data_IF_292683447569
#
_entry.id   IF_292683447569
#
_cell.length_a   1.000
_cell.length_b   1.000
_cell.length_c   1.000
_cell.angle_alpha   90.00
_cell.angle_beta   90.00
_cell.angle_gamma   90.00
#
_symmetry.space_group_name_H-M   'P 1'
#
loop_
_entity.id
_entity.type
_entity.pdbx_description
1 polymer ?
#
# COMPACT_ATOMS: atom_id res chain seq x y z
N UNK A 1 -24.63 -32.89 28.66
CA UNK A 1 -24.32 -31.83 27.73
C UNK A 1 -22.46 -32.71 27.26
N UNK A 2 -22.64 -33.14 26.35
CA UNK A 2 -20.99 -33.23 25.60
C UNK A 2 -20.55 -31.59 25.53
N UNK A 3 -19.31 -31.32 25.92
CA UNK A 3 -18.61 -30.24 25.35
C UNK A 3 -18.54 -30.19 24.00
N UNK A 4 -19.15 -29.50 23.10
CA UNK A 4 -18.69 -28.66 22.28
C UNK A 4 -17.65 -28.70 21.61
N UNK A 5 -17.08 -29.70 20.60
CA UNK A 5 -15.82 -29.77 19.86
C UNK A 5 -15.60 -28.12 19.42
N UNK A 6 -15.20 -27.49 19.67
CA UNK A 6 -14.61 -26.15 18.87
C UNK A 6 -14.25 -26.51 17.42
N UNK A 7 -14.38 -26.38 16.56
CA UNK A 7 -13.83 -26.66 15.17
C UNK A 7 -12.32 -26.40 15.32
N UNK A 8 -11.72 -27.24 14.91
CA UNK A 8 -10.15 -27.44 14.93
C UNK A 8 -9.40 -26.31 14.46
N UNK A 9 -9.33 -24.96 14.88
CA UNK A 9 -8.82 -23.86 14.52
C UNK A 9 -7.02 -24.09 14.32
N UNK A 10 -6.86 -23.73 13.20
CA UNK A 10 -5.94 -23.57 12.91
C UNK A 10 -4.79 -22.28 13.06
N UNK A 11 -3.92 -22.32 14.05
CA UNK A 11 -2.71 -21.86 14.64
C UNK A 11 -1.66 -20.96 13.40
N UNK A 12 -1.16 -20.20 13.41
CA UNK A 12 -0.50 -19.67 12.93
C UNK A 12 0.19 -18.35 13.14
N UNK A 13 1.50 -18.36 12.67
CA UNK A 13 2.28 -16.96 13.26
C UNK A 13 2.33 -15.99 11.99
N UNK A 14 2.27 -14.91 12.33
CA UNK A 14 1.95 -13.47 11.88
C UNK A 14 3.43 -13.00 11.77
N UNK A 15 3.94 -12.35 10.92
CA UNK A 15 5.25 -12.11 11.18
C UNK A 15 5.69 -11.15 10.46
N UNK A 16 5.55 -9.78 11.02
CA UNK A 16 5.60 -8.67 10.13
C UNK A 16 6.57 -7.39 11.04
N UNK A 17 7.24 -6.85 10.73
CA UNK A 17 8.08 -5.64 11.34
C UNK A 17 7.27 -4.49 11.86
N UNK A 18 6.26 -3.92 10.34
CA UNK A 18 5.48 -3.26 10.55
C UNK A 18 3.96 -3.37 11.31
N UNK A 19 4.14 -3.05 12.74
CA UNK A 19 2.39 -3.16 13.09
C UNK A 19 2.24 -2.09 13.90
N UNK A 20 1.10 -2.24 14.70
CA UNK A 20 0.58 -0.69 15.43
C UNK A 20 1.46 -0.62 16.56
N UNK A 21 2.26 0.26 17.14
CA UNK A 21 1.62 2.16 16.79
C UNK A 21 2.08 2.47 15.06
N UNK A 22 2.92 1.95 14.44
CA UNK A 22 3.09 2.09 13.13
C UNK A 22 1.88 2.54 11.93
N UNK A 23 2.55 3.66 11.63
CA UNK A 23 1.50 4.02 10.32
C UNK A 23 1.60 3.15 9.34
N UNK A 24 0.94 3.70 8.54
CA UNK A 24 0.73 3.64 6.73
C UNK A 24 0.11 2.41 6.51
N UNK A 25 -0.07 2.48 4.96
CA UNK A 25 -0.84 1.25 4.31
C UNK A 25 -0.93 -0.54 4.49
N UNK A 26 0.47 -0.31 4.42
CA UNK A 26 1.13 -1.74 5.05
C UNK A 26 1.04 -2.06 6.39
N UNK A 27 0.73 -1.29 7.13
CA UNK A 27 0.64 -1.58 8.66
C UNK A 27 -1.06 -2.31 8.93
N UNK A 28 -1.83 -0.95 8.15
CA UNK A 28 -3.65 -1.45 8.19
C UNK A 28 -3.76 -3.20 7.56
N UNK A 29 -3.00 -3.41 6.04
CA UNK A 29 -3.51 -4.88 5.89
C UNK A 29 -2.88 -5.46 6.47
N UNK A 30 -1.85 -6.06 7.58
CA UNK A 30 -1.19 -6.46 8.42
C UNK A 30 -2.87 -7.33 9.72
N UNK A 31 -2.56 -5.74 10.03
CA UNK A 31 -3.87 -5.40 11.26
C UNK A 31 -5.03 -6.23 10.89
N UNK A 32 -5.60 -5.77 9.52
CA UNK A 32 -6.60 -6.31 9.07
C UNK A 32 -7.08 -7.78 8.93
N UNK A 33 -5.93 -8.27 8.07
CA UNK A 33 -5.62 -10.24 8.24
C UNK A 33 -5.45 -10.34 9.64
N UNK A 34 -5.48 -9.94 10.51
CA UNK A 34 -5.03 -10.72 11.82
C UNK A 34 -6.30 -10.28 12.37
N UNK A 35 -6.93 -9.68 12.33
CA UNK A 35 -8.25 -9.45 12.85
C UNK A 35 -9.21 -10.03 12.51
N UNK A 36 -9.54 -10.43 11.14
CA UNK A 36 -10.64 -11.10 10.54
C UNK A 36 -10.40 -12.41 10.35
N UNK A 37 -8.94 -12.93 10.07
CA UNK A 37 -8.56 -14.35 10.51
C UNK A 37 -9.36 -15.11 11.27
N UNK A 38 -9.57 -14.96 12.42
CA UNK A 38 -10.34 -15.91 13.32
C UNK A 38 -12.13 -16.28 13.07
N UNK A 39 -12.26 -15.19 12.35
CA UNK A 39 -13.78 -15.28 11.72
C UNK A 39 -13.49 -16.50 10.19
N UNK A 40 -12.59 -16.87 10.10
CA UNK A 40 -12.52 -18.40 8.84
C UNK A 40 -11.73 -19.53 9.91
N UNK A 41 -11.46 -19.67 11.15
CA UNK A 41 -11.01 -20.69 11.70
C UNK A 41 -9.58 -20.87 11.72
N UNK A 42 -8.78 -19.28 11.78
CA UNK A 42 -7.84 -19.21 12.07
C UNK A 42 -7.21 -18.37 13.01
N UNK A 43 -6.17 -19.03 13.95
CA UNK A 43 -5.85 -17.83 15.42
C UNK A 43 -4.83 -17.74 14.83
N UNK A 44 -4.34 -16.29 14.94
CA UNK A 44 -2.93 -15.70 14.44
C UNK A 44 -2.24 -15.28 15.86
N UNK A 45 -1.16 -15.75 15.81
CA UNK A 45 0.10 -15.03 17.10
C UNK A 45 1.29 -13.75 16.44
N UNK A 46 0.93 -12.84 16.41
CA UNK A 46 1.58 -12.24 15.89
C UNK A 46 3.07 -11.77 16.62
N UNK A 47 3.96 -11.99 15.36
CA UNK A 47 5.44 -11.71 16.21
C UNK A 47 5.78 -10.38 15.30
N UNK A 48 6.22 -9.28 16.23
CA UNK A 48 7.00 -7.89 15.77
C UNK A 48 7.93 -7.19 16.49
N UNK A 49 8.36 -6.75 15.74
CA UNK A 49 9.40 -5.37 16.68
C UNK A 49 8.66 -4.69 17.92
N UNK A 50 9.57 -4.58 18.86
CA UNK A 50 9.55 -3.44 20.38
C UNK A 50 9.10 -1.87 19.73
N UNK A 51 8.50 -1.36 19.67
CA UNK A 51 8.19 -0.08 19.27
C UNK A 51 9.55 1.21 19.68
N UNK A 52 9.61 0.72 21.01
CA UNK A 52 10.37 1.77 21.44
C UNK A 52 11.70 1.41 21.10
N UNK A 53 12.21 0.45 20.22
CA UNK A 53 13.52 -0.08 19.57
C UNK A 53 13.20 -0.15 17.98
N UNK A 54 11.92 -0.01 17.51
CA UNK A 54 11.61 0.21 16.18
C UNK A 54 12.04 1.72 15.33
N UNK A 55 12.41 1.24 14.40
CA UNK A 55 13.01 2.55 13.26
C UNK A 55 10.77 2.83 12.42
N UNK A 56 9.98 3.17 12.94
CA UNK A 56 8.96 3.45 12.20
C UNK A 56 9.21 4.54 11.85
N UNK A 57 8.43 4.82 10.59
CA UNK A 57 8.84 5.93 9.45
C UNK A 57 7.31 6.97 10.12
N UNK A 58 6.82 6.57 10.34
CA UNK A 58 4.75 7.22 10.81
C UNK A 58 4.53 6.36 12.04
N UNK A 59 4.15 6.95 12.86
CA UNK A 59 3.45 6.63 14.18
C UNK A 59 2.08 6.84 14.00
N UNK A 60 1.07 6.05 14.15
CA UNK A 60 -0.55 6.28 14.33
C UNK A 60 -1.39 5.03 15.48
N UNK A 61 -1.53 6.49 16.38
CA UNK A 61 -1.56 5.44 18.13
C UNK A 61 -3.44 4.76 17.27
N UNK A 62 -4.27 5.53 16.55
CA UNK A 62 -5.60 4.63 16.26
C UNK A 62 -5.41 3.69 16.02
N UNK A 63 -4.38 3.66 15.13
CA UNK A 63 -4.22 1.53 14.76
C UNK A 63 -4.21 0.99 15.85
N UNK A 64 -3.67 1.34 16.80
CA UNK A 64 -3.29 0.27 17.75
C UNK A 64 -4.98 -0.20 18.77
N UNK A 65 -5.42 0.76 18.96
CA UNK A 65 -6.80 0.84 19.23
C UNK A 65 -8.03 -0.18 18.73
N UNK A 66 -7.21 -0.58 17.22
CA UNK A 66 -8.08 -1.85 16.37
C UNK A 66 -7.86 -3.10 16.34
N UNK A 67 -6.07 -2.99 17.04
CA UNK A 67 -6.03 -4.35 17.48
C UNK A 67 -7.05 -4.90 18.66
N UNK A 68 -7.27 -6.34 18.38
CA UNK A 68 -8.26 -6.92 19.33
C UNK A 68 -7.49 -7.44 20.64
N UNK A 69 -7.95 -7.82 21.66
CA UNK A 69 -7.39 -7.95 22.90
C UNK A 69 -7.56 -9.48 23.06
N UNK A 70 -8.09 -10.08 22.19
CA UNK A 70 -7.97 -12.01 21.84
C UNK A 70 -6.96 -12.27 21.46
N UNK A 71 -6.12 -11.24 20.45
CA UNK A 71 -4.60 -11.45 19.88
C UNK A 71 -3.30 -11.33 20.55
N UNK A 72 -2.62 -12.50 20.23
CA UNK A 72 -1.01 -12.59 21.15
C UNK A 72 -0.29 -11.91 20.09
N UNK A 73 0.35 -11.09 20.86
CA UNK A 73 1.24 -10.13 20.30
C UNK A 73 2.24 -9.78 20.86
N UNK A 74 3.76 -10.51 20.56
CA UNK A 74 4.49 -11.24 20.90
C UNK A 74 6.37 -10.20 20.61
N UNK A 75 6.17 -8.65 21.05
CA UNK A 75 7.30 -8.16 20.76
C UNK A 75 8.44 -8.16 21.38
N UNK A 76 9.79 -8.29 20.19
CA UNK A 76 11.02 -8.84 20.13
C UNK A 76 11.84 -7.14 20.30
N UNK A 77 13.11 -7.11 20.77
CA UNK A 77 13.88 -6.39 20.39
C UNK A 77 14.40 -6.20 19.36
N UNK A 78 15.38 -5.23 18.63
CA UNK A 78 15.87 -4.87 17.14
C UNK A 78 17.49 -4.45 17.50
N UNK A 79 17.83 -4.96 16.70
CA UNK A 79 19.83 -4.31 16.10
C UNK A 79 19.70 -3.48 14.74
N UNK A 80 19.18 -1.82 14.58
CA UNK A 80 19.48 -1.45 13.53
C UNK A 80 20.35 -0.49 13.27
N UNK A 81 20.93 0.10 12.29
CA UNK A 81 21.72 0.48 12.43
C UNK A 81 21.48 2.39 12.31
N UNK A 82 19.91 2.51 12.78
CA UNK A 82 19.24 3.92 12.72
C UNK A 82 19.52 4.67 13.82
N UNK A 83 20.27 4.01 14.65
CA UNK A 83 20.76 4.68 16.08
C UNK A 83 22.35 5.58 15.96
N UNK A 84 23.07 5.11 15.06
CA UNK A 84 24.01 5.00 14.44
C UNK A 84 24.59 6.19 13.51
N UNK A 85 23.24 6.00 12.94
CA UNK A 85 22.99 7.10 12.00
C UNK A 85 22.48 8.32 12.38
N UNK A 86 21.10 8.92 13.17
CA UNK A 86 20.71 9.50 13.76
C UNK A 86 22.06 10.24 14.50
N UNK A 87 23.23 9.64 15.19
CA UNK A 87 23.97 10.36 16.27
C UNK A 87 25.44 10.74 15.20
N UNK A 88 25.82 10.58 14.38
CA UNK A 88 26.09 10.55 12.81
C UNK A 88 25.94 11.94 12.36
N UNK A 89 24.64 12.19 11.95
CA UNK A 89 23.63 13.11 11.13
C UNK A 89 23.01 14.11 11.62
N UNK A 90 22.55 13.97 13.05
CA UNK A 90 21.97 14.59 13.66
C UNK A 90 20.55 14.90 13.29
N UNK A 91 20.19 14.14 12.60
CA UNK A 91 18.65 14.31 11.71
C UNK A 91 18.19 13.58 12.42
N UNK A 92 16.85 13.64 12.92
CA UNK A 92 15.72 13.00 13.16
C UNK A 92 15.03 12.18 12.72
N UNK A 93 14.72 12.23 10.94
CA UNK A 93 13.92 11.73 9.96
C UNK A 93 14.87 10.25 9.29
N UNK A 94 14.33 9.60 9.34
CA UNK A 94 14.51 8.10 8.30
C UNK A 94 14.71 8.36 7.59
N UNK A 95 15.04 8.43 6.29
CA UNK A 95 14.83 8.47 5.53
C UNK A 95 13.76 6.99 4.50
N UNK A 96 12.94 7.60 4.28
CA UNK A 96 12.40 6.66 3.62
C UNK A 96 12.36 6.48 2.36
N UNK A 97 12.27 5.18 1.93
CA UNK A 97 11.93 4.68 0.39
C UNK A 97 11.06 5.20 -0.76
N UNK A 98 12.08 5.71 -1.67
CA UNK A 98 11.01 6.51 -2.74
C UNK A 98 10.87 8.54 -3.01
N UNK A 99 9.78 8.77 -2.82
CA UNK A 99 9.81 10.32 -3.07
C UNK A 99 9.88 11.43 -2.66
N UNK A 100 11.08 10.74 -1.22
CA UNK A 100 11.34 11.86 -0.24
C UNK A 100 12.50 12.79 -0.70
N UNK A 101 13.72 12.74 -1.64
CA UNK A 101 14.40 13.18 -1.61
C UNK A 101 14.50 14.43 -3.15
N UNK A 102 14.44 15.38 -2.78
CA UNK A 102 14.56 16.67 -3.79
C UNK A 102 15.47 17.45 -3.05
N UNK A 103 16.98 17.52 -3.80
CA UNK A 103 17.67 17.88 -3.05
C UNK A 103 19.28 17.82 -3.40
N UNK A 104 20.29 18.78 -3.64
CA UNK A 104 21.71 18.06 -3.90
C UNK A 104 22.33 17.05 -2.64
N UNK A 105 22.16 15.95 -3.32
CA UNK A 105 22.98 15.04 -2.34
C UNK A 105 24.44 15.58 -1.83
N UNK A 106 24.47 15.52 -0.69
CA UNK A 106 25.76 15.80 0.05
C UNK A 106 26.67 14.69 0.15
N UNK A 107 28.08 15.03 -0.15
CA UNK A 107 28.97 13.31 0.07
C UNK A 107 28.66 12.57 1.23
N UNK A 108 28.07 12.74 1.88
CA UNK A 108 28.03 12.04 3.38
C UNK A 108 26.74 10.64 3.19
N UNK A 109 25.67 11.96 2.64
CA UNK A 109 24.31 10.99 2.22
C UNK A 109 24.77 10.03 1.07
N UNK A 110 25.29 9.89 -0.60
CA UNK A 110 26.12 9.19 -0.53
C UNK A 110 26.76 8.07 -0.25
N UNK A 111 27.48 8.14 0.87
CA UNK A 111 28.32 7.78 1.60
C UNK A 111 27.57 6.26 2.29
N UNK A 112 26.57 7.46 3.06
CA UNK A 112 25.19 6.20 3.72
C UNK A 112 24.60 5.61 2.85
N UNK A 113 23.86 6.30 2.16
CA UNK A 113 23.47 5.26 0.61
C UNK A 113 24.10 3.76 0.52
N UNK A 114 25.18 4.35 -0.17
CA UNK A 114 26.37 3.06 -0.27
C UNK A 114 26.83 1.46 1.00
N UNK A 115 26.56 2.69 1.90
CA UNK A 115 26.95 1.69 3.30
C UNK A 115 25.54 0.95 3.33
N UNK A 116 24.29 1.55 3.19
CA UNK A 116 22.65 0.97 2.94
C UNK A 116 22.94 -0.16 2.68
N UNK A 117 22.93 0.21 1.11
CA UNK A 117 22.19 -0.80 -0.36
C UNK A 117 23.74 -1.75 -0.30
N UNK A 118 24.60 -1.83 0.84
CA UNK A 118 25.89 -2.86 0.41
C UNK A 118 25.82 -3.79 1.79
N UNK A 119 25.85 -2.91 3.17
CA UNK A 119 26.22 -3.56 3.99
C UNK A 119 25.16 -4.41 4.68
N UNK A 120 24.15 -3.38 4.46
CA UNK A 120 22.53 -4.61 5.35
C UNK A 120 21.39 -5.00 4.22
N UNK A 121 21.35 -5.79 3.55
CA UNK A 121 21.03 -6.94 2.59
C UNK A 121 19.95 -8.04 3.36
N UNK A 122 18.92 -8.02 2.86
CA UNK A 122 18.40 -6.89 1.77
C UNK A 122 17.89 -5.37 2.31
N UNK A 123 17.81 -5.15 3.74
CA UNK A 123 17.16 -3.92 4.30
C UNK A 123 17.67 -3.89 5.71
N UNK A 124 18.26 -2.26 5.67
CA UNK A 124 18.84 -2.63 7.19
C UNK A 124 18.07 -3.21 8.70
N UNK A 125 16.17 -3.59 8.75
CA UNK A 125 16.09 -4.29 9.86
C UNK A 125 16.24 -5.77 9.86
N UNK A 126 17.16 -6.26 8.95
CA UNK A 126 17.63 -7.48 8.91
C UNK A 126 18.62 -7.93 10.24
N UNK A 127 18.61 -6.76 11.21
CA UNK A 127 18.74 -6.66 12.48
C UNK A 127 17.69 -7.26 13.46
N UNK A 128 17.06 -7.45 13.28
CA UNK A 128 15.51 -7.66 13.65
C UNK A 128 15.67 -9.71 13.51
N UNK A 129 16.29 -9.99 12.49
CA UNK A 129 15.44 -11.52 12.07
C UNK A 129 16.01 -12.53 13.18
N UNK A 130 17.06 -12.26 14.05
CA UNK A 130 17.36 -12.91 14.88
C UNK A 130 16.35 -13.16 16.65
N UNK A 131 16.16 -12.33 16.58
CA UNK A 131 14.98 -11.88 17.42
C UNK A 131 13.98 -12.25 17.31
N UNK A 132 13.79 -12.50 16.26
CA UNK A 132 11.96 -12.21 15.96
C UNK A 132 12.10 -14.30 15.65
N UNK A 133 13.10 -14.66 14.88
CA UNK A 133 13.27 -16.47 15.33
C UNK A 133 13.21 -16.83 16.18
N UNK A 134 13.97 -16.35 17.16
CA UNK A 134 14.13 -17.05 18.49
C UNK A 134 12.49 -16.66 18.96
N UNK A 135 11.99 -15.94 19.08
CA UNK A 135 10.46 -15.60 19.35
C UNK A 135 9.94 -17.00 18.88
N UNK A 136 9.68 -17.02 17.35
CA UNK A 136 8.88 -18.02 17.18
C UNK A 136 9.15 -19.36 17.52
N UNK A 137 10.74 -19.59 17.51
CA UNK A 137 10.93 -21.07 17.97
C UNK A 137 10.42 -21.03 19.09
N UNK A 138 10.18 -20.18 20.34
CA UNK A 138 9.71 -20.56 21.28
C UNK A 138 7.74 -20.98 21.16
N UNK A 139 7.32 -19.96 20.18
CA UNK A 139 6.04 -19.91 19.73
C UNK A 139 5.76 -21.38 19.76
N UNK A 140 6.22 -21.85 18.56
CA UNK A 140 6.23 -22.68 17.67
C UNK A 140 6.52 -24.05 18.77
N UNK A 141 7.58 -24.28 19.65
CA UNK A 141 7.52 -24.67 21.08
C UNK A 141 6.52 -25.28 22.00
N UNK A 142 6.00 -24.18 21.98
CA UNK A 142 4.83 -24.27 23.25
C UNK A 142 3.24 -23.87 22.22
N UNK A 143 2.92 -23.88 21.15
CA UNK A 143 1.70 -23.83 20.56
C UNK A 143 1.82 -25.02 19.08
N UNK A 144 0.86 -25.47 19.23
CA UNK A 144 0.83 -26.41 18.12
C UNK A 144 0.58 -25.31 16.48
N UNK A 145 1.81 -24.71 15.83
CA UNK A 145 1.65 -23.63 15.18
C UNK A 145 1.68 -24.41 13.47
N UNK A 146 0.99 -24.49 12.73
CA UNK A 146 0.84 -25.10 11.39
C UNK A 146 1.20 -24.04 11.13
N UNK A 147 1.12 -23.15 10.52
CA UNK A 147 1.53 -22.38 9.60
C UNK A 147 2.20 -21.01 9.85
N UNK A 148 3.03 -20.41 8.84
CA UNK A 148 3.63 -18.79 8.90
C UNK A 148 3.38 -18.70 7.84
N UNK A 149 2.70 -17.26 8.25
CA UNK A 149 2.72 -16.08 7.31
C UNK A 149 3.79 -14.55 7.27
N UNK A 150 4.36 -14.13 6.19
CA UNK A 150 5.52 -13.30 6.65
C UNK A 150 4.94 -12.13 5.49
N UNK A 151 4.93 -11.22 6.24
CA UNK A 151 4.82 -10.17 5.59
C UNK A 151 5.94 -8.93 5.16
N UNK A 152 6.66 -8.80 3.62
CA UNK A 152 6.75 -7.50 3.45
C UNK A 152 6.45 -5.96 2.86
N UNK A 153 7.63 -4.85 2.48
CA UNK A 153 8.83 -4.43 3.41
C UNK A 153 8.34 -4.64 4.97
N UNK A 154 9.79 -4.57 5.28
CA UNK A 154 11.20 -4.89 5.07
C UNK A 154 11.14 -6.33 4.75
N UNK A 155 11.88 -6.58 2.96
CA UNK A 155 12.47 -7.83 2.65
C UNK A 155 12.54 -9.10 3.58
N UNK A 156 13.78 -8.35 4.46
CA UNK A 156 14.28 -9.45 5.18
C UNK A 156 13.40 -10.23 6.26
N UNK A 157 12.38 -9.64 6.34
CA UNK A 157 11.28 -10.42 6.88
C UNK A 157 10.74 -11.84 6.49
N UNK A 158 11.02 -11.61 4.95
CA UNK A 158 11.00 -13.06 4.44
C UNK A 158 11.87 -14.09 4.97
N UNK A 159 13.20 -13.77 4.96
CA UNK A 159 14.50 -14.41 5.08
C UNK A 159 13.90 -15.35 6.65
N UNK A 160 13.20 -15.07 7.41
CA UNK A 160 12.66 -15.34 9.02
C UNK A 160 11.79 -16.18 8.04
N UNK A 161 10.77 -16.52 7.26
CA UNK A 161 9.55 -18.05 6.85
C UNK A 161 10.65 -18.80 6.57
N UNK A 162 11.34 -18.38 5.49
CA UNK A 162 12.72 -19.49 4.95
C UNK A 162 13.26 -20.27 5.75
N UNK A 163 13.62 -19.67 6.96
CA UNK A 163 14.37 -19.94 7.72
C UNK A 163 13.79 -20.97 8.70
N UNK A 164 12.19 -20.73 9.06
CA UNK A 164 11.34 -21.76 9.84
C UNK A 164 11.00 -22.66 8.79
N UNK A 165 10.68 -22.60 7.62
CA UNK A 165 9.92 -23.38 6.45
C UNK A 165 11.30 -24.49 6.57
N UNK A 166 12.55 -24.25 6.26
CA UNK A 166 13.87 -25.20 6.38
C UNK A 166 13.95 -26.04 7.65
N UNK A 167 13.45 -25.21 8.44
CA UNK A 167 14.33 -26.17 9.60
C UNK A 167 13.00 -27.10 10.40
N UNK A 168 11.28 -26.29 10.39
CA UNK A 168 10.28 -26.73 11.13
C UNK A 168 9.26 -28.02 9.98
N UNK A 169 9.43 -27.22 8.35
CA UNK A 169 8.79 -28.08 7.21
C UNK A 169 7.13 -27.60 7.62
N UNK A 170 7.41 -26.31 8.17
CA UNK A 170 5.57 -25.80 8.57
C UNK A 170 5.14 -25.07 7.40
N UNK A 171 3.76 -24.70 6.71
CA UNK A 171 3.38 -24.56 5.65
C UNK A 171 3.80 -22.80 5.91
N UNK A 172 3.88 -21.97 4.64
CA UNK A 172 4.46 -20.81 4.78
C UNK A 172 4.39 -19.63 3.67
N UNK A 173 3.19 -18.89 3.95
CA UNK A 173 2.79 -17.95 3.08
C UNK A 173 3.75 -16.76 3.48
N UNK A 174 4.20 -15.80 1.83
CA UNK A 174 5.17 -14.78 1.64
C UNK A 174 4.41 -14.12 1.17
N UNK A 175 3.67 -13.03 2.04
CA UNK A 175 3.38 -11.66 1.74
C UNK A 175 3.95 -10.91 1.25
N UNK A 176 4.05 -10.65 -0.08
CA UNK A 176 4.89 -9.68 -1.19
C UNK A 176 4.16 -8.55 -1.51
N UNK A 177 4.17 -7.10 -0.91
CA UNK A 177 3.70 -5.92 -1.20
C UNK A 177 4.07 -5.05 -1.80
N UNK A 178 5.21 -5.20 -2.19
CA UNK A 178 6.68 -4.74 -3.07
C UNK A 178 7.37 -5.61 -4.12
N UNK A 179 7.61 -5.22 -5.50
CA UNK A 179 8.15 -6.52 -6.40
C UNK A 179 9.83 -6.30 -5.92
N UNK A 180 10.14 -6.05 -4.53
CA UNK A 180 11.35 -6.30 -4.15
C UNK A 180 12.70 -5.65 -4.94
N UNK A 181 13.46 -6.71 -5.86
CA UNK A 181 13.89 -6.44 -6.91
C UNK A 181 14.00 -4.90 -8.06
N UNK A 182 12.83 -5.08 -8.32
CA UNK A 182 11.90 -4.89 -9.24
C UNK A 182 11.48 -3.48 -8.95
N UNK A 183 11.51 -3.07 -8.19
CA UNK A 183 10.69 -1.82 -7.31
C UNK A 183 11.68 -0.97 -8.28
N UNK A 184 11.11 0.28 -8.88
CA UNK A 184 11.57 1.22 -9.70
C UNK A 184 12.66 1.84 -8.63
N UNK A 185 12.70 2.45 -7.31
CA UNK A 185 13.75 3.13 -6.70
C UNK A 185 14.89 2.04 -6.35
N UNK A 186 14.97 0.86 -6.72
CA UNK A 186 16.14 -0.20 -6.40
C UNK A 186 17.53 0.07 -6.83
N UNK A 187 17.74 0.98 -7.88
CA UNK A 187 18.92 1.93 -8.99
C UNK A 187 19.33 2.43 -7.98
N UNK A 188 18.59 3.41 -7.40
CA UNK A 188 18.72 4.32 -6.61
C UNK A 188 19.97 4.51 -5.04
N UNK A 189 19.84 2.86 -4.92
CA UNK A 189 20.63 2.46 -3.78
C UNK A 189 21.94 1.63 -3.77
N UNK A 190 22.19 1.94 -4.91
CA UNK A 190 23.59 1.84 -5.84
C UNK A 190 24.52 0.68 -5.03
N UNK A 191 24.00 -0.32 -5.33
CA UNK A 191 24.33 -1.61 -4.92
C UNK A 191 25.60 -2.18 -6.23
N UNK A 192 26.55 -2.64 -5.74
CA UNK A 192 27.73 -3.25 -5.64
C UNK A 192 26.94 -4.76 -6.13
N UNK A 193 27.94 -5.27 -7.64
CA UNK A 193 27.63 -6.32 -8.09
C UNK A 193 26.88 -7.85 -6.70
N UNK A 194 28.03 -7.86 -6.19
CA UNK A 194 28.03 -8.62 -5.20
C UNK A 194 26.70 -8.31 -4.10
N UNK A 195 26.18 -7.28 -3.53
CA UNK A 195 25.05 -7.16 -2.96
C UNK A 195 24.20 -7.48 -3.76
N UNK A 196 23.90 -6.57 -5.14
CA UNK A 196 22.75 -7.16 -6.20
C UNK A 196 22.47 -8.73 -6.13
N UNK A 197 23.62 -9.37 -6.69
CA UNK A 197 23.41 -11.09 -6.94
C UNK A 197 23.11 -11.62 -5.37
N UNK A 198 23.35 -11.07 -4.26
CA UNK A 198 23.23 -11.40 -3.14
C UNK A 198 21.59 -11.33 -2.75
N UNK A 199 21.39 -10.28 -3.06
CA UNK A 199 19.49 -9.83 -3.05
C UNK A 199 18.45 -10.63 -3.77
N UNK A 200 19.07 -10.59 -4.95
CA UNK A 200 18.51 -11.59 -6.00
C UNK A 200 18.72 -13.09 -5.58
N UNK A 201 19.87 -13.21 -5.13
CA UNK A 201 19.69 -14.87 -4.54
C UNK A 201 18.71 -15.22 -3.23
N UNK A 202 18.63 -13.98 -2.53
CA UNK A 202 17.54 -14.46 -1.45
C UNK A 202 16.28 -14.30 -2.05
N UNK A 203 15.65 -13.07 -2.59
CA UNK A 203 14.20 -12.94 -3.45
C UNK A 203 14.07 -14.47 -4.12
N UNK A 204 14.95 -15.32 -5.45
CA UNK A 204 14.63 -16.34 -5.69
C UNK A 204 14.76 -17.35 -4.51
N UNK A 205 15.34 -17.54 -3.70
CA UNK A 205 14.98 -18.76 -2.51
C UNK A 205 13.56 -18.40 -1.89
N UNK A 206 13.33 -17.23 -1.58
CA UNK A 206 11.76 -17.09 -1.06
C UNK A 206 11.22 -17.53 -1.53
N UNK A 207 10.60 -17.07 -3.48
CA UNK A 207 10.12 -17.20 -4.41
C UNK A 207 9.85 -18.53 -4.50
N UNK A 208 10.95 -19.49 -4.56
CA UNK A 208 11.18 -20.92 -4.89
C UNK A 208 10.68 -21.89 -3.72
N UNK A 209 10.95 -21.44 -2.42
CA UNK A 209 10.59 -22.27 -1.17
C UNK A 209 9.19 -22.08 -0.12
N UNK A 210 8.72 -20.69 -0.92
CA UNK A 210 7.10 -20.40 -0.29
C UNK A 210 6.12 -21.48 -1.01
N UNK A 211 5.23 -21.82 0.23
CA UNK A 211 4.09 -23.04 -0.16
C UNK A 211 3.09 -21.54 -1.00
N UNK A 212 2.65 -20.63 -0.62
CA UNK A 212 2.22 -19.78 -1.40
C UNK A 212 2.72 -18.56 -1.32
N UNK A 213 2.95 -17.37 -2.14
CA UNK A 213 2.75 -16.01 -2.41
C UNK A 213 2.09 -15.38 -2.48
N UNK A 214 1.68 -14.58 -1.77
CA UNK A 214 1.01 -13.31 -2.34
C UNK A 214 1.55 -12.22 -2.71
N UNK A 215 0.63 -11.46 -3.23
CA UNK A 215 1.04 -10.20 -4.09
C UNK A 215 -0.09 -9.35 -4.44
N UNK A 216 0.04 -8.10 -4.44
CA UNK A 216 -1.16 -7.19 -4.53
C UNK A 216 -1.15 -7.08 -5.77
N UNK A 217 -0.57 -7.42 -6.69
CA UNK A 217 -1.02 -6.86 -8.46
C UNK A 217 -0.90 -8.10 -9.41
N UNK A 218 -1.42 -8.29 -10.74
CA UNK A 218 -1.01 -9.47 -11.76
C UNK A 218 0.27 -9.03 -12.17
N UNK A 219 -0.18 -7.21 -12.29
CA UNK A 219 1.58 -7.40 -13.10
C UNK A 219 2.78 -7.30 -12.06
N UNK A 220 2.88 -7.89 -10.84
CA UNK A 220 3.93 -8.39 -9.61
C UNK A 220 3.99 -9.69 -9.93
N UNK A 221 2.63 -10.36 -10.03
CA UNK A 221 2.69 -11.83 -10.25
C UNK A 221 3.49 -12.05 -11.59
N UNK A 222 3.29 -11.53 -12.70
CA UNK A 222 3.84 -11.38 -14.13
C UNK A 222 5.79 -11.17 -13.98
N UNK A 223 6.22 -9.94 -12.87
CA UNK A 223 7.03 -9.55 -12.76
C UNK A 223 7.77 -10.95 -12.17
N UNK A 224 7.68 -11.60 -11.37
CA UNK A 224 7.80 -12.76 -10.32
C UNK A 224 8.05 -13.79 -11.17
N UNK A 225 7.31 -14.41 -11.75
CA UNK A 225 7.17 -15.50 -12.96
C UNK A 225 8.13 -15.68 -13.63
N UNK A 226 9.01 -14.36 -14.37
CA UNK A 226 10.25 -13.63 -14.84
C UNK A 226 11.32 -14.36 -14.65
N UNK A 227 11.72 -14.50 -12.99
CA UNK A 227 12.74 -14.53 -12.02
C UNK A 227 12.87 -15.98 -11.80
N UNK A 228 12.10 -16.61 -12.51
CA UNK A 228 12.38 -18.08 -12.20
C UNK A 228 11.67 -19.30 -13.07
N UNK A 229 12.07 -20.01 -13.96
CA UNK A 229 11.38 -20.60 -14.71
C UNK A 229 10.92 -21.98 -14.22
N UNK A 230 11.69 -22.38 -12.84
CA UNK A 230 10.72 -22.91 -12.36
C UNK A 230 9.77 -22.89 -10.50
N UNK A 231 9.62 -21.92 -10.91
CA UNK A 231 8.35 -21.46 -10.03
C UNK A 231 7.35 -20.98 -10.56
N UNK A 232 6.10 -22.07 -10.17
CA UNK A 232 4.81 -22.79 -10.59
C UNK A 232 4.01 -21.56 -10.17
N UNK A 233 2.98 -21.10 -11.44
CA UNK A 233 2.25 -19.96 -11.77
C UNK A 233 1.29 -20.03 -10.15
N UNK A 234 0.78 -21.15 -9.99
CA UNK A 234 -0.44 -21.24 -9.46
C UNK A 234 -0.04 -21.60 -7.40
N UNK A 235 1.37 -21.00 -7.44
CA UNK A 235 1.77 -20.63 -5.77
C UNK A 235 1.75 -18.98 -5.95
N UNK A 236 1.34 -17.84 -6.98
CA UNK A 236 1.17 -17.25 -7.11
C UNK A 236 0.20 -16.14 -6.72
N UNK A 237 -0.67 -16.00 -5.60
CA UNK A 237 -1.89 -15.89 -5.16
C UNK A 237 -2.17 -14.01 -5.49
N UNK A 238 -2.63 -13.32 -6.24
CA UNK A 238 -3.04 -11.70 -5.85
C UNK A 238 -4.49 -11.78 -5.34
N UNK A 239 -3.84 -10.80 -4.14
CA UNK A 239 -4.70 -10.74 -2.41
C UNK A 239 -4.09 -9.02 -2.69
N UNK A 240 -4.59 -7.60 -3.29
CA UNK A 240 -4.52 -6.44 -3.09
C UNK A 240 -4.82 -6.17 -2.09
N UNK A 241 -4.39 -4.79 -1.66
CA UNK A 241 -4.57 -3.63 -0.45
C UNK A 241 -5.93 -4.04 0.73
N UNK A 242 -7.18 -3.77 -0.76
CA UNK A 242 -8.60 -3.47 -0.06
C UNK A 242 -8.62 -2.34 1.04
N UNK A 243 -10.21 -2.26 1.07
CA UNK A 243 -10.68 -1.13 1.87
C UNK A 243 -11.15 -1.26 3.15
N UNK A 244 -11.80 -0.85 4.23
CA UNK A 244 -12.61 -1.54 5.44
C UNK A 244 -13.39 -0.56 5.81
N UNK A 245 -14.81 -1.29 5.44
CA UNK A 245 -16.32 -1.58 5.22
C UNK A 245 -16.27 -0.43 6.45
N UNK A 246 -15.89 -0.22 7.84
CA UNK A 246 -16.12 0.33 8.51
C UNK A 246 -15.76 1.67 8.45
N UNK A 247 -15.14 2.34 8.13
CA UNK A 247 -14.32 3.21 7.43
C UNK A 247 -15.71 4.24 6.61
N UNK A 248 -16.47 3.56 6.19
CA UNK A 248 -17.37 4.02 5.15
C UNK A 248 -19.01 3.91 5.90
N UNK A 249 -18.90 3.97 7.38
CA UNK A 249 -20.19 4.67 8.25
C UNK A 249 -21.06 6.09 8.06
N UNK A 250 -20.07 7.33 7.21
CA UNK A 250 -20.77 7.83 6.97
C UNK A 250 -21.72 8.52 5.78
N UNK A 251 -23.20 9.18 5.64
CA UNK A 251 -23.59 8.89 4.30
C UNK A 251 -22.94 10.03 3.67
N UNK A 252 -23.04 9.41 1.83
CA UNK A 252 -22.30 10.51 0.85
C UNK A 252 -23.51 11.60 1.05
N UNK A 253 -22.63 12.46 1.15
CA UNK A 253 -22.51 14.25 1.29
C UNK A 253 -22.20 14.98 0.24
N UNK A 254 -22.43 14.88 -1.37
CA UNK A 254 -21.90 15.58 -2.19
C UNK A 254 -22.45 17.11 -2.31
N UNK A 255 -21.48 18.04 -2.37
CA UNK A 255 -21.99 19.30 -2.98
C UNK A 255 -23.11 19.31 -3.98
N UNK A 256 -24.03 19.88 -4.05
CA UNK A 256 -25.27 20.63 -4.72
C UNK A 256 -24.66 21.67 -6.07
N UNK A 257 -23.92 22.41 -5.21
CA UNK A 257 -23.51 23.82 -5.73
C UNK A 257 -22.65 24.02 -6.31
N UNK A 258 -21.19 23.01 -5.83
CA UNK A 258 -20.09 23.30 -6.22
C UNK A 258 -20.13 21.56 -7.07
N UNK A 259 -19.05 21.44 -8.04
CA UNK A 259 -18.71 20.74 -8.36
C UNK A 259 -17.18 20.21 -8.05
N UNK A 260 -17.35 19.01 -7.29
CA UNK A 260 -15.80 19.13 -6.50
C UNK A 260 -14.83 17.89 -6.51
N UNK A 261 -13.92 18.25 -7.12
CA UNK A 261 -12.84 16.97 -7.32
C UNK A 261 -11.87 16.77 -6.28
N UNK A 262 -11.80 15.93 -6.05
CA UNK A 262 -10.92 15.56 -4.69
C UNK A 262 -9.72 14.38 -4.98
N UNK A 263 -8.42 15.01 -4.47
CA UNK A 263 -7.60 13.54 -4.70
C UNK A 263 -7.18 13.92 -2.90
N UNK A 264 -7.04 12.97 -2.65
CA UNK A 264 -6.46 12.40 -1.03
C UNK A 264 -4.73 11.51 -0.72
N UNK A 265 -3.84 11.85 -0.26
CA UNK A 265 -2.62 11.60 0.09
C UNK A 265 -1.52 12.92 -0.33
N UNK A 266 -0.80 11.93 -0.23
CA UNK A 266 0.76 12.43 -0.67
C UNK A 266 0.80 12.80 -2.22
N UNK A 267 1.20 13.88 -3.25
CA UNK A 267 1.22 13.57 -4.37
C UNK A 267 2.88 14.71 -4.73
N UNK A 268 3.50 13.94 -5.62
CA UNK A 268 4.22 14.30 -5.91
C UNK A 268 4.74 14.72 -7.88
N UNK A 269 6.02 15.66 -8.12
CA UNK A 269 6.28 15.50 -9.50
C UNK A 269 6.21 14.45 -10.68
N UNK A 270 6.28 13.20 -9.37
CA UNK A 270 6.41 11.78 -10.38
C UNK A 270 5.41 11.84 -10.68
N UNK A 271 3.82 12.17 -10.41
CA UNK A 271 2.20 11.70 -10.85
C UNK A 271 1.92 12.36 -11.61
N UNK A 272 3.04 13.38 -12.49
CA UNK A 272 2.61 13.72 -13.93
C UNK A 272 1.18 14.16 -13.90
N UNK A 273 0.56 15.08 -13.21
CA UNK A 273 -1.31 15.60 -13.69
C UNK A 273 -0.93 16.58 -14.65
N UNK A 274 -0.08 17.29 -15.18
CA UNK A 274 0.10 18.22 -15.88
C UNK A 274 -0.85 18.12 -17.24
N UNK A 275 -1.52 17.08 -17.88
CA UNK A 275 -2.36 16.88 -19.49
C UNK A 275 -3.93 17.11 -18.47
N UNK A 276 -3.66 16.56 -17.04
CA UNK A 276 -5.13 16.35 -16.39
C UNK A 276 -5.38 18.11 -16.11
N UNK A 277 -4.64 18.88 -15.38
CA UNK A 277 -4.37 20.18 -14.78
C UNK A 277 -5.07 20.94 -16.05
N UNK A 278 -4.50 21.20 -17.71
CA UNK A 278 -4.97 21.55 -18.38
C UNK A 278 -6.55 21.60 -19.32
N UNK A 279 -6.47 19.95 -18.95
CA UNK A 279 -7.87 20.02 -18.97
C UNK A 279 -9.22 20.67 -17.84
N UNK A 280 -8.89 20.46 -16.77
CA UNK A 280 -9.99 20.81 -15.95
C UNK A 280 -9.54 22.57 -16.18
N UNK A 281 -8.25 23.44 -16.41
CA UNK A 281 -8.98 24.89 -17.07
C UNK A 281 -9.47 24.74 -17.78
N UNK A 282 -9.72 24.11 -19.04
CA UNK A 282 -10.22 24.41 -20.64
C UNK A 282 -11.86 24.04 -19.90
N UNK A 283 -12.04 23.13 -19.13
CA UNK A 283 -13.35 22.81 -18.84
C UNK A 283 -14.12 23.60 -18.20
N UNK A 284 -13.18 24.57 -17.36
CA UNK A 284 -13.53 25.63 -16.25
C UNK A 284 -14.18 27.04 -17.09
N UNK A 285 -13.22 27.16 -18.56
CA UNK A 285 -13.18 28.31 -18.95
C UNK A 285 -14.46 28.07 -20.34
N UNK A 286 -14.53 26.67 -20.47
CA UNK A 286 -15.77 26.55 -21.18
C UNK A 286 -17.68 25.94 -20.45
N UNK A 287 -17.21 26.26 -19.29
CA UNK A 287 -18.49 25.70 -18.36
C UNK A 287 -18.29 27.06 -17.56
N UNK A 288 -18.71 27.89 -17.68
CA UNK A 288 -18.60 29.24 -16.90
C UNK A 288 -19.51 28.84 -15.30
N UNK A 289 -20.55 28.79 -16.29
CA UNK A 289 -22.05 28.67 -14.77
C UNK A 289 -21.67 27.18 -14.09
N UNK A 290 -20.82 26.58 -13.59
CA UNK A 290 -20.56 25.43 -12.90
C UNK A 290 -19.60 26.17 -11.89
N UNK A 291 -19.68 26.15 -10.83
CA UNK A 291 -18.90 26.28 -9.89
C UNK A 291 -18.07 25.03 -9.96
N UNK A 292 -16.68 24.82 -9.89
CA UNK A 292 -15.11 24.31 -9.70
C UNK A 292 -14.71 24.31 -8.55
N UNK A 293 -14.30 23.13 -8.04
CA UNK A 293 -13.53 23.02 -6.74
C UNK A 293 -12.28 21.69 -7.12
N UNK A 294 -11.20 21.91 -7.02
CA UNK A 294 -9.95 20.78 -7.20
C UNK A 294 -9.73 20.81 -5.60
N UNK A 295 -9.69 19.83 -4.77
CA UNK A 295 -9.76 19.95 -3.64
C UNK A 295 -8.08 18.44 -3.52
N UNK A 296 -7.06 19.12 -2.96
CA UNK A 296 -5.93 18.28 -2.29
C UNK A 296 -6.10 18.29 -0.88
N UNK A 297 -6.13 16.57 -0.34
CA UNK A 297 -6.10 16.43 1.09
C UNK A 297 -5.00 15.95 1.38
N UNK A 298 -3.70 16.56 2.12
CA UNK A 298 -2.54 15.40 2.67
C UNK A 298 -1.38 16.61 1.81
N UNK A 299 -0.31 15.72 1.83
CA UNK A 299 1.11 16.66 1.87
C UNK A 299 1.35 16.49 -0.21
N UNK A 300 1.13 17.82 -0.67
CA UNK A 300 1.18 18.18 -1.97
C UNK A 300 2.54 19.19 -2.09
N UNK A 301 3.37 18.60 -3.52
CA UNK A 301 4.77 19.45 -3.78
C UNK A 301 4.31 20.49 -3.76
N UNK A 302 5.61 21.50 -3.70
CA UNK A 302 5.81 22.98 -4.20
C UNK A 302 5.98 22.96 -5.45
N UNK A 303 6.11 21.55 -6.48
CA UNK A 303 6.27 21.54 -7.62
C UNK A 303 5.16 21.23 -8.42
N UNK A 304 4.02 20.55 -7.79
CA UNK A 304 2.97 20.48 -7.96
C UNK A 304 2.17 21.25 -7.79
N UNK A 305 1.95 22.11 -6.55
CA UNK A 305 1.29 23.60 -6.34
C UNK A 305 1.75 24.79 -7.53
N UNK A 306 2.76 24.58 -8.08
CA UNK A 306 3.53 25.95 -9.12
C UNK A 306 2.29 25.34 -10.41
N UNK A 307 2.13 23.88 -10.95
CA UNK A 307 1.63 23.54 -11.87
C UNK A 307 0.46 23.74 -11.98
N UNK A 308 -0.20 23.24 -11.02
CA UNK A 308 -1.65 24.09 -10.29
C UNK A 308 -1.68 25.74 -11.17
N UNK A 309 -0.93 26.54 -10.44
CA UNK A 309 -0.67 28.06 -10.34
C UNK A 309 -0.40 28.38 -12.18
N UNK A 310 0.44 27.51 -12.62
CA UNK A 310 0.74 27.81 -14.38
C UNK A 310 -0.50 27.25 -14.71
N UNK A 311 -0.93 26.22 -14.61
CA UNK A 311 -2.65 25.85 -15.42
C UNK A 311 -3.75 27.01 -14.82
N UNK A 312 -3.43 28.09 -14.21
CA UNK A 312 -4.72 28.69 -13.74
C UNK A 312 -5.54 28.71 -13.03
N UNK A 313 -5.52 27.58 -12.53
CA UNK A 313 -6.52 26.81 -11.33
C UNK A 313 -6.28 27.28 -9.73
N UNK A 314 -5.58 28.50 -9.46
CA UNK A 314 -5.31 28.58 -8.22
C UNK A 314 -6.46 29.06 -7.28
N UNK A 315 -7.42 30.30 -7.82
CA UNK A 315 -8.53 30.40 -7.33
C UNK A 315 -9.59 29.11 -6.89
N UNK A 316 -9.61 28.22 -7.47
CA UNK A 316 -10.82 27.23 -7.65
C UNK A 316 -10.07 25.98 -6.82
N UNK A 317 -8.17 26.09 -6.45
CA UNK A 317 -7.90 24.90 -5.71
C UNK A 317 -7.76 24.99 -4.27
N UNK A 318 -8.04 24.26 -3.51
CA UNK A 318 -8.15 24.31 -2.21
C UNK A 318 -7.16 22.52 -1.23
N UNK A 319 -6.60 23.39 -0.81
CA UNK A 319 -4.82 22.49 -0.34
C UNK A 319 -5.35 22.35 1.56
N UNK A 320 -5.77 21.11 1.89
CA UNK A 320 -6.02 20.65 3.06
C UNK A 320 -4.54 19.75 3.48
N UNK A 321 -4.16 20.49 4.63
CA UNK A 321 -2.84 19.17 5.02
C UNK A 321 -3.17 18.21 5.60
N UNK A 322 -2.47 17.41 5.97
CA UNK A 322 -2.41 15.94 6.48
C UNK A 322 -4.11 15.93 7.60
N UNK A 323 -4.53 15.29 7.59
CA UNK A 323 -6.15 14.78 8.53
C UNK A 323 -5.59 13.50 8.89
N UNK A 324 -6.28 13.35 9.69
CA UNK A 324 -6.79 11.53 10.04
C UNK A 324 -7.74 11.15 9.06
N UNK A 325 -7.28 9.74 9.30
CA UNK A 325 -7.93 8.61 8.00
C UNK A 325 -9.69 9.39 8.39
N UNK A 326 -9.94 9.00 9.45
CA UNK A 326 -11.56 9.06 9.15
C UNK A 326 -12.51 10.40 8.83
N UNK A 327 -10.97 11.60 9.04
CA UNK A 327 -11.45 12.68 8.44
C UNK A 327 -11.22 12.56 6.96
N UNK A 328 -10.53 12.19 6.30
CA UNK A 328 -10.12 11.93 4.65
C UNK A 328 -10.77 11.31 4.20
N UNK A 329 -11.94 10.18 4.96
CA UNK A 329 -12.83 9.65 4.54
C UNK A 329 -14.25 10.71 4.33
N UNK A 330 -14.21 11.66 5.14
CA UNK A 330 -15.59 12.51 5.29
C UNK A 330 -15.19 13.62 3.96
N UNK A 331 -13.86 13.63 3.64
CA UNK A 331 -13.54 14.42 2.34
C UNK A 331 -13.71 13.45 1.02
N UNK A 332 -13.91 12.13 0.91
CA UNK A 332 -14.32 11.25 -0.11
C UNK A 332 -15.61 11.29 -0.44
N UNK A 333 -16.76 11.62 0.99
CA UNK A 333 -17.66 11.51 1.04
C UNK A 333 -18.36 12.40 0.18
N UNK A 334 -17.51 13.90 0.33
CA UNK A 334 -18.53 14.94 0.16
C UNK A 334 -17.87 15.09 -1.02
N UNK A 335 -16.93 14.48 -1.92
CA UNK A 335 -16.80 14.74 -3.48
C UNK A 335 -17.55 14.67 -4.15
N UNK A 336 -17.68 15.00 -5.69
CA UNK A 336 -18.31 14.88 -6.71
C UNK A 336 -18.04 13.82 -7.61
N UNK A 337 -16.45 13.50 -7.83
CA UNK A 337 -15.37 12.99 -8.02
C UNK A 337 -14.11 12.89 -7.91
N UNK A 338 -13.47 11.77 -7.70
CA UNK A 338 -12.11 11.29 -6.91
C UNK A 338 -11.07 11.40 -8.35
N UNK A 339 -10.06 12.20 -8.27
CA UNK A 339 -9.15 12.17 -8.63
C UNK A 339 -7.90 11.25 -8.13
N UNK A 340 -7.58 10.22 -8.99
CA UNK A 340 -6.35 8.92 -8.75
C UNK A 340 -5.04 9.53 -9.82
N UNK A 341 -3.75 9.13 -9.32
CA UNK A 341 -2.99 9.44 -10.20
C UNK A 341 -1.79 7.68 -9.71
N UNK A 342 -1.51 7.88 -10.49
CA UNK A 342 0.00 6.67 -10.31
C UNK A 342 1.28 7.17 -10.94
N UNK A 343 2.09 7.15 -10.52
CA UNK A 343 3.67 7.69 -10.58
C UNK A 343 3.86 7.26 -11.84
N UNK A 344 4.61 8.61 -12.99
CA UNK A 344 4.59 8.04 -13.74
C UNK A 344 6.57 7.58 -14.07
N UNK A 345 6.57 6.29 -13.97
CA UNK A 345 8.34 5.28 -13.25
C UNK A 345 8.30 4.28 -13.55
N UNK A 346 9.40 4.01 -13.91
CA UNK A 346 9.69 1.98 -14.64
C UNK A 346 8.15 1.24 -14.13
N UNK A 347 8.35 0.71 -14.10
CA UNK A 347 6.90 -1.27 -13.80
C UNK A 347 5.99 -0.29 -13.14
N UNK A 348 5.11 0.45 -13.43
CA UNK A 348 4.15 1.26 -12.68
C UNK A 348 2.74 0.37 -13.17
N UNK A 349 2.89 -0.44 -14.04
CA UNK A 349 1.96 -1.21 -14.33
C UNK A 349 0.79 -1.83 -13.27
N UNK A 350 1.50 -2.38 -12.45
CA UNK A 350 1.30 -3.04 -10.83
C UNK A 350 0.86 -2.16 -9.55
N UNK A 351 0.94 -0.77 -9.83
CA UNK A 351 1.06 -0.02 -8.43
C UNK A 351 -0.39 0.47 -8.18
N UNK A 352 -0.52 -0.30 -7.25
CA UNK A 352 -1.91 -0.43 -6.97
C UNK A 352 -1.84 0.46 -5.27
N UNK A 353 -2.51 2.11 -5.23
CA UNK A 353 -2.61 2.52 -4.13
C UNK A 353 -4.02 1.90 -3.36
N UNK A 354 -3.81 2.36 -2.01
CA UNK A 354 -4.51 1.77 -0.82
C UNK A 354 -6.08 2.98 -1.50
N UNK A 355 -5.51 3.84 -1.99
CA UNK A 355 -6.77 4.54 -2.26
C UNK A 355 -7.52 4.43 -2.81
N UNK A 356 -7.39 3.55 -4.52
CA UNK A 356 -8.17 2.71 -5.26
C UNK A 356 -9.11 2.20 -4.61
N UNK A 357 -8.62 1.51 -3.56
CA UNK A 357 -10.02 0.61 -2.97
C UNK A 357 -10.63 1.42 -1.79
N UNK A 358 -10.48 2.53 -1.37
CA UNK A 358 -11.02 3.87 -0.38
C UNK A 358 -12.04 4.37 -1.48
N UNK A 359 -11.39 4.63 -2.66
CA UNK A 359 -12.47 5.37 -3.78
C UNK A 359 -13.89 4.66 -4.39
N UNK A 360 -13.13 3.62 -4.67
CA UNK A 360 -14.54 2.17 -4.69
C UNK A 360 -15.53 2.36 -3.68
N UNK A 361 -14.71 2.56 -2.85
CA UNK A 361 -15.82 1.91 -1.35
C UNK A 361 -16.31 3.58 -1.09
N UNK A 362 -15.64 4.59 -1.17
CA UNK A 362 -16.66 5.86 -1.21
C UNK A 362 -17.49 6.06 -2.30
N UNK A 363 -17.58 5.00 -3.37
CA UNK A 363 -18.90 5.10 -4.63
C UNK A 363 -18.94 6.06 -5.26
N UNK A 364 -17.80 6.84 -6.04
CA UNK A 364 -17.95 8.34 -6.91
C UNK A 364 -17.25 7.98 -7.71
N UNK A 365 -17.55 8.59 -8.79
CA UNK A 365 -16.42 8.20 -10.17
C UNK A 365 -15.38 8.73 -9.69
N UNK A 366 -14.26 8.01 -10.16
CA UNK A 366 -12.63 7.75 -10.32
C UNK A 366 -12.09 8.57 -11.61
N UNK A 367 -11.87 9.77 -11.49
CA UNK A 367 -10.28 9.99 -12.90
C UNK A 367 -9.21 9.79 -12.48
N UNK A 368 -8.98 8.60 -12.90
CA UNK A 368 -7.25 7.94 -12.81
C UNK A 368 -6.59 8.59 -14.46
N UNK A 369 -5.49 8.89 -13.48
CA UNK A 369 -3.98 9.59 -14.41
C UNK A 369 -3.07 8.18 -14.65
N UNK A 370 -2.20 7.36 -14.79
CA UNK A 370 -1.93 6.18 -14.99
C UNK A 370 -1.37 5.58 -16.60
N UNK A 371 -0.64 4.21 -16.59
CA UNK A 371 -0.82 2.94 -17.11
C UNK A 371 -2.38 2.66 -17.84
N UNK A 372 -2.75 3.08 -19.06
CA UNK A 372 -3.57 2.27 -19.94
C UNK A 372 -3.24 0.64 -19.75
N UNK A 373 -4.60 -0.03 -19.39
CA UNK A 373 -4.23 -1.63 -19.17
C UNK A 373 -3.43 -2.22 -17.85
N UNK A 374 -3.01 -1.27 -16.78
CA UNK A 374 -2.56 -1.04 -16.24
C UNK A 374 -3.37 -1.86 -14.79
N UNK A 375 -3.39 -2.84 -13.71
CA UNK A 375 -4.01 -3.17 -12.66
C UNK A 375 -5.17 -2.41 -12.77
N UNK A 376 -4.60 -0.77 -11.85
CA UNK A 376 -5.47 0.02 -11.65
C UNK A 376 -6.87 0.45 -12.90
N UNK A 377 -6.27 0.16 -13.82
CA UNK A 377 -7.41 0.42 -14.72
C UNK A 377 -8.08 -0.83 -15.21
N UNK A 378 -7.64 -1.95 -15.54
CA UNK A 378 -8.61 -3.15 -15.21
C UNK A 378 -9.30 -3.18 -13.66
N UNK A 379 -9.31 -2.56 -12.58
CA UNK A 379 -10.02 -2.58 -11.61
C UNK A 379 -10.98 -1.78 -11.30
N UNK A 380 -10.65 -0.44 -11.98
CA UNK A 380 -11.82 0.80 -12.55
C UNK A 380 -13.02 0.45 -13.66
N UNK A 381 -12.57 -0.40 -14.45
CA UNK A 381 -13.27 -0.80 -15.16
C UNK A 381 -14.48 -2.60 -15.04
N UNK A 382 -13.33 -2.93 -14.03
CA UNK A 382 -14.35 -4.03 -13.55
C UNK A 382 -15.12 -3.86 -12.78
N UNK A 383 -15.54 -2.53 -12.28
CA UNK A 383 -16.39 -1.84 -11.25
C UNK A 383 -17.25 -1.25 -11.84
N UNK A 384 -17.03 -0.12 -13.13
CA UNK A 384 -17.66 0.47 -13.46
C UNK A 384 -17.45 1.77 -12.72
N UNK A 385 -16.22 1.99 -11.89
CA UNK A 385 -16.38 2.97 -11.43
C UNK A 385 -15.51 4.18 -11.84
N UNK A 386 -15.14 4.37 -13.24
CA UNK A 386 -14.60 5.45 -13.81
C UNK A 386 -14.19 5.16 -15.15
N UNK A 387 -12.53 6.08 -14.80
CA UNK A 387 -11.75 5.94 -16.39
C UNK A 387 -10.13 6.11 -15.71
N UNK A 388 -9.62 5.46 -17.16
CA UNK A 388 -8.06 5.85 -16.91
C UNK A 388 -8.29 6.47 -17.87
N UNK A 389 -7.05 7.29 -17.99
CA UNK A 389 -6.20 7.97 -18.83
C UNK A 389 -5.00 8.20 -18.89
N UNK A 390 -4.25 7.92 -19.77
CA UNK A 390 -3.05 8.16 -19.92
C UNK A 390 -1.92 9.59 -19.72
N UNK A 391 -0.72 9.77 -19.49
CA UNK A 391 -0.48 10.78 -18.72
C UNK A 391 -0.41 11.88 -20.03
N UNK A 392 -0.23 11.54 -20.71
CA UNK A 392 -0.37 12.55 -22.52
C UNK A 392 -1.55 12.54 -22.90
N UNK A 393 -2.72 12.50 -22.56
CA UNK A 393 -4.42 11.96 -22.73
C UNK A 393 -5.42 13.59 -22.63
N UNK A 394 -4.68 14.20 -22.68
CA UNK A 394 -5.32 15.63 -22.62
C UNK A 394 -6.82 15.41 -23.44
N UNK A 395 -7.01 15.56 -24.57
CA UNK A 395 -7.90 15.51 -25.08
C UNK A 395 -9.26 15.00 -24.59
N UNK A 396 -8.88 13.55 -24.38
CA UNK A 396 -9.88 12.40 -23.77
C UNK A 396 -9.92 13.04 -22.43
N UNK A 397 -8.92 13.04 -21.70
CA UNK A 397 -9.69 14.10 -20.04
C UNK A 397 -10.46 15.36 -20.21
N UNK A 398 -10.04 16.20 -21.20
CA UNK A 398 -10.98 17.12 -21.41
C UNK A 398 -12.88 17.04 -21.87
N UNK A 399 -12.63 15.87 -22.64
CA UNK A 399 -14.13 15.57 -23.12
C UNK A 399 -14.80 14.75 -22.18
N UNK A 400 -13.78 13.81 -21.10
CA UNK A 400 -14.41 13.92 -20.45
C UNK A 400 -14.88 14.45 -19.00
N UNK A 401 -14.13 14.98 -18.57
CA UNK A 401 -14.00 16.36 -17.88
C UNK A 401 -15.46 17.06 -17.70
N UNK A 402 -15.78 17.49 -19.89
CA UNK A 402 -16.94 18.31 -19.98
C UNK A 402 -18.45 17.52 -20.00
N UNK A 403 -18.39 15.60 -20.17
CA UNK A 403 -19.56 15.31 -20.27
C UNK A 403 -19.77 15.04 -18.86
N UNK A 404 -18.82 14.77 -17.81
CA UNK A 404 -19.23 14.34 -16.18
C UNK A 404 -19.45 15.70 -15.61
N UNK A 405 -19.23 16.85 -15.99
CA UNK A 405 -19.52 17.97 -15.38
C UNK A 405 -20.98 18.40 -15.98
N UNK A 406 -21.40 18.60 -17.20
CA UNK A 406 -22.48 18.60 -17.82
C UNK A 406 -23.96 17.79 -16.94
N UNK A 407 -23.48 16.03 -16.73
CA UNK A 407 -24.34 15.08 -16.57
C UNK A 407 -24.70 15.58 -14.63
N UNK A 408 -23.41 16.16 -14.17
CA UNK A 408 -23.87 16.53 -13.02
C UNK A 408 -24.99 17.92 -12.63
N UNK A 409 -24.67 18.48 -14.13
CA UNK A 409 -25.60 19.99 -13.79
C UNK A 409 -26.88 20.03 -13.67
N UNK A 410 -27.03 18.42 -14.26
CA UNK A 410 -28.87 17.99 -14.42
C UNK A 410 -28.82 17.15 -13.29
N UNK A 411 -28.06 15.88 -12.60
CA UNK A 411 -27.83 15.37 -12.08
C UNK A 411 -26.89 15.01 -10.85
N UNK A 412 -27.02 15.81 -9.89
CA UNK A 412 -25.61 16.42 -8.73
C UNK A 412 -25.39 15.25 -7.74
N UNK A 413 -26.31 14.06 -7.97
CA UNK A 413 -25.59 12.96 -7.41
C UNK A 413 -24.52 11.93 -8.32
N UNK A 414 -24.60 12.28 -9.44
CA UNK A 414 -23.76 11.46 -10.13
C UNK A 414 -23.62 9.57 -9.79
N UNK A 415 -24.92 8.87 -9.77
CA UNK A 415 -24.77 8.38 -9.25
C UNK A 415 -23.95 7.00 -10.19
N UNK A 416 -23.46 6.49 -10.26
CA UNK A 416 -22.71 5.46 -10.74
C UNK A 416 -22.80 4.09 -9.75
N UNK A 417 -23.55 3.35 -10.72
CA UNK A 417 -23.58 1.40 -10.13
C UNK A 417 -22.69 1.03 -10.36
N UNK A 418 -21.48 1.86 -8.83
CA UNK A 418 -20.44 0.80 -8.82
C UNK A 418 -20.57 -0.35 -8.54
N UNK A 419 -19.97 -1.98 -9.70
CA UNK A 419 -20.45 -3.31 -9.00
C UNK A 419 -19.03 -3.99 -8.75
N UNK A 420 -19.15 -5.25 -8.16
CA UNK A 420 -18.23 -5.96 -7.57
C UNK A 420 -17.16 -5.21 -6.91
N UNK A 421 -17.24 -4.22 -6.23
CA UNK A 421 -16.39 -3.59 -5.39
C UNK A 421 -15.71 -4.05 -3.70
N UNK A 422 -16.89 -4.83 -3.45
CA UNK A 422 -16.99 -5.67 -2.19
C UNK A 422 -16.06 -6.71 -1.72
N UNK A 423 -15.45 -7.60 -3.22
CA UNK A 423 -14.44 -8.01 -3.27
C UNK A 423 -13.10 -7.79 -2.58
N UNK A 424 -13.32 -6.58 -2.73
CA UNK A 424 -12.01 -5.64 -2.64
C UNK A 424 -11.75 -5.20 -1.20
N UNK A 425 -13.16 -5.75 0.16
CA UNK A 425 -13.33 -5.22 1.45
C UNK A 425 -12.23 -6.57 2.26
N UNK A 426 -11.46 -5.68 3.05
CA UNK A 426 -10.26 -6.27 3.69
C UNK A 426 -10.40 -7.69 4.29
N UNK A 427 -11.76 -7.63 4.53
CA UNK A 427 -12.79 -9.02 5.15
C UNK A 427 -12.69 -10.32 3.82
N UNK A 428 -13.19 -9.73 2.85
CA UNK A 428 -13.00 -10.92 1.87
C UNK A 428 -11.90 -11.09 1.52
N UNK A 429 -11.16 -10.20 1.53
CA UNK A 429 -9.65 -10.63 0.90
C UNK A 429 -8.99 -11.66 1.96
N UNK A 430 -9.37 -11.26 3.32
CA UNK A 430 -8.85 -12.27 4.58
C UNK A 430 -9.61 -13.57 3.91
N UNK A 431 -10.83 -13.80 4.02
CA UNK A 431 -11.16 -14.91 3.56
C UNK A 431 -10.57 -15.90 2.83
N UNK A 432 -9.70 -15.16 1.35
CA UNK A 432 -9.03 -15.51 0.36
C UNK A 432 -7.52 -16.24 1.14
N UNK A 433 -6.97 -15.42 2.06
CA UNK A 433 -5.52 -15.82 2.63
C UNK A 433 -5.96 -16.44 3.82
N UNK A 434 -6.92 -17.29 4.41
CA UNK A 434 -7.39 -18.16 5.27
C UNK A 434 -7.78 -19.41 4.62
N UNK A 435 -8.35 -19.48 3.50
CA UNK A 435 -8.28 -20.48 2.32
C UNK A 435 -7.11 -21.20 1.56
N UNK A 436 -6.10 -20.34 1.83
CA UNK A 436 -4.80 -20.69 1.61
C UNK A 436 -4.20 -20.95 2.46
N UNK A 437 -4.47 -20.55 3.68
CA UNK A 437 -3.96 -21.09 5.22
C UNK A 437 -4.53 -23.23 5.50
N UNK A 438 -5.84 -22.88 5.20
CA UNK A 438 -6.39 -23.98 5.46
C UNK A 438 -6.83 -25.38 4.75
N UNK A 439 -6.29 -24.36 3.04
CA UNK A 439 -6.21 -25.90 2.36
C UNK A 439 -4.53 -26.11 2.17
#
# INVERSE_FOLDING_TARGET
LKPTEQPDTLNALFITYYWPPSGGAGVQRCLKFVKHLPEFGVTPTVITVDENQASYPVLDQTLQAEVPDSITVVRTPTREPFEFYKKITGKKDIPFGGFANTGKESFLQKLLKFVRGNLFIPDPRIGWNSYALTAAHKCIQRHDVQAVVTSSPPHSTQLIGLKLKKKFGLKWIADMRDPWTDIYYYQDLNHTLVAQKLDEKYEREVLENADAILVVSNDMKRLFLNKSTTLDPDKIHVIPNGYDESDFKYPSNPSKEEFVITYTGTITEAYNIEGFLQALCDTVTRNPFIRYKLRFVGKVSAEVKRQVETAGLSLITEYIDYVPHDESIKYLMSSTVLLMAIPDVPNNFGILTGKLFEYLAANKPIICIGPIQGDADRIIDECGAGRVFHYSGYELMLDHLMLISKTWKVNPNLDLPIINYTQYSRRALTEKLAELLLN
#
